data_IF_102190523869
#
_entry.id   IF_102190523869
#
_cell.length_a   1.000
_cell.length_b   1.000
_cell.length_c   1.000
_cell.angle_alpha   90.00
_cell.angle_beta   90.00
_cell.angle_gamma   90.00
#
_symmetry.space_group_name_H-M   'P 1'
#
loop_
_entity.id
_entity.type
_entity.pdbx_description
1 polymer ?
#
# COMPACT_ATOMS: atom_id res chain seq x y z
N UNK A 1 -28.77 -9.04 -21.61
CA UNK A 1 -28.49 -7.73 -20.66
C UNK A 1 -26.91 -8.37 -19.45
N UNK A 2 -25.86 -7.56 -19.96
CA UNK A 2 -24.91 -8.13 -19.55
C UNK A 2 -24.83 -7.35 -18.10
N UNK A 3 -24.36 -7.37 -17.18
CA UNK A 3 -24.67 -6.69 -16.23
C UNK A 3 -22.63 -6.46 -16.48
N UNK A 4 -22.86 -5.43 -16.76
CA UNK A 4 -21.55 -4.40 -16.13
C UNK A 4 -20.83 -4.56 -14.91
N UNK A 5 -20.06 -5.70 -15.17
CA UNK A 5 -19.55 -6.09 -13.56
C UNK A 5 -19.79 -4.94 -13.08
N UNK A 6 -20.30 -4.78 -11.27
CA UNK A 6 -20.43 -3.72 -10.83
C UNK A 6 -18.97 -4.13 -9.48
N UNK A 7 -18.26 -3.05 -9.36
CA UNK A 7 -17.06 -3.38 -8.52
C UNK A 7 -16.96 -3.82 -7.20
N UNK A 8 -16.55 -4.84 -6.60
CA UNK A 8 -16.53 -5.50 -5.32
C UNK A 8 -15.54 -4.88 -4.32
N UNK A 9 -15.17 -4.56 -4.94
CA UNK A 9 -13.73 -3.54 -4.07
C UNK A 9 -13.04 -2.16 -5.48
N UNK A 10 -12.77 -0.90 -4.09
CA UNK A 10 -12.47 0.22 -4.66
C UNK A 10 -11.78 0.87 -3.83
N UNK A 11 -10.68 1.27 -4.78
CA UNK A 11 -9.97 1.93 -3.66
C UNK A 11 -9.99 3.51 -4.10
N UNK A 12 -9.65 4.20 -2.96
CA UNK A 12 -9.90 5.82 -2.47
C UNK A 12 -8.42 6.06 -2.25
N UNK A 13 -7.96 6.88 -3.76
CA UNK A 13 -6.51 7.43 -3.77
C UNK A 13 -6.58 8.52 -4.24
N UNK A 14 -5.46 9.18 -3.72
CA UNK A 14 -5.11 10.77 -4.19
C UNK A 14 -4.39 10.36 -5.81
N UNK A 15 -4.81 11.01 -7.07
CA UNK A 15 -4.68 10.97 -8.41
C UNK A 15 -4.75 12.49 -9.39
N UNK A 16 -3.70 12.33 -10.04
CA UNK A 16 -3.02 13.63 -10.87
C UNK A 16 -4.36 13.46 -11.84
N UNK A 17 -5.10 14.42 -12.40
CA UNK A 17 -6.18 14.62 -13.65
C UNK A 17 -7.30 13.65 -13.76
N UNK A 18 -7.58 13.18 -12.63
CA UNK A 18 -8.94 12.32 -11.96
C UNK A 18 -10.10 13.34 -11.82
N UNK A 19 -11.52 13.04 -12.21
CA UNK A 19 -12.57 14.13 -11.90
C UNK A 19 -12.73 12.90 -10.62
N UNK A 20 -12.80 11.77 -10.63
CA UNK A 20 -13.16 11.03 -9.56
C UNK A 20 -12.03 10.16 -8.73
N UNK A 21 -11.56 10.20 -7.79
CA UNK A 21 -10.59 9.70 -7.11
C UNK A 21 -10.63 8.20 -6.95
N UNK A 22 -11.07 7.67 -7.50
CA UNK A 22 -12.13 5.82 -7.73
C UNK A 22 -11.44 4.98 -8.55
N UNK A 23 -10.79 4.11 -7.68
CA UNK A 23 -10.20 2.92 -8.99
C UNK A 23 -11.22 1.44 -8.28
N UNK A 24 -10.90 0.76 -9.49
CA UNK A 24 -11.41 -0.46 -9.47
C UNK A 24 -10.20 -1.75 -9.08
N UNK A 25 -10.80 -2.49 -7.94
CA UNK A 25 -9.72 -3.74 -7.56
C UNK A 25 -10.49 -4.48 -7.42
N UNK A 26 -11.42 -4.99 -8.06
CA UNK A 26 -11.80 -6.26 -8.24
C UNK A 26 -11.10 -7.45 -8.79
N UNK A 27 -11.10 -8.53 -8.00
CA UNK A 27 -10.26 -9.60 -7.97
C UNK A 27 -11.36 -10.24 -9.82
N UNK A 28 -11.54 -9.37 -10.95
CA UNK A 28 -11.74 -9.69 -12.17
C UNK A 28 -11.03 -9.57 -13.13
N UNK A 29 -10.96 -10.37 -14.40
CA UNK A 29 -10.46 -9.48 -15.95
C UNK A 29 -11.15 -8.56 -16.75
N UNK A 30 -12.49 -8.15 -15.80
CA UNK A 30 -13.02 -7.33 -16.81
C UNK A 30 -12.97 -5.53 -15.66
N UNK A 31 -12.10 -5.83 -14.32
CA UNK A 31 -11.97 -4.67 -13.79
C UNK A 31 -11.65 -3.34 -14.51
N UNK A 32 -12.10 -2.57 -13.92
CA UNK A 32 -11.72 -1.03 -14.61
C UNK A 32 -10.77 -0.58 -15.02
N UNK A 33 -10.03 -0.57 -16.03
CA UNK A 33 -9.08 -0.14 -16.55
C UNK A 33 -8.44 1.56 -16.07
N UNK A 34 -8.83 2.16 -15.24
CA UNK A 34 -8.63 3.62 -14.74
C UNK A 34 -9.64 4.02 -13.66
N UNK A 35 -9.98 5.11 -13.54
CA UNK A 35 -10.41 5.75 -12.79
C UNK A 35 -11.60 5.99 -12.78
N UNK A 36 -12.57 5.68 -11.94
CA UNK A 36 -14.27 5.44 -11.90
C UNK A 36 -14.64 6.37 -12.77
N UNK A 37 -15.80 6.82 -13.25
CA UNK A 37 -16.52 8.04 -13.93
C UNK A 37 -17.42 8.03 -12.61
N UNK A 38 -17.71 9.31 -12.72
CA UNK A 38 -19.31 9.74 -11.55
C UNK A 38 -20.39 9.13 -11.95
N UNK A 39 -21.42 8.82 -11.48
CA UNK A 39 -22.49 8.30 -11.91
C UNK A 39 -22.65 7.01 -11.72
N UNK A 40 -21.88 6.39 -12.34
CA UNK A 40 -21.28 4.82 -12.51
C UNK A 40 -21.49 3.88 -11.32
N UNK A 41 -21.70 4.50 -10.10
CA UNK A 41 -21.32 3.94 -8.70
C UNK A 41 -22.43 3.72 -7.84
N UNK A 42 -23.31 4.61 -8.54
CA UNK A 42 -24.87 4.86 -7.74
C UNK A 42 -24.60 5.72 -6.32
N UNK A 43 -23.07 6.32 -6.40
CA UNK A 43 -23.16 7.67 -5.26
C UNK A 43 -23.84 8.16 -5.18
N UNK A 44 -24.15 9.20 -4.12
CA UNK A 44 -24.39 10.36 -4.08
C UNK A 44 -23.99 11.47 -4.62
N UNK A 45 -24.38 12.59 -5.09
CA UNK A 45 -24.41 13.75 -5.80
C UNK A 45 -23.31 14.51 -4.62
N UNK A 46 -23.49 14.71 -3.71
CA UNK A 46 -22.78 15.54 -2.32
C UNK A 46 -21.62 14.74 -2.31
N UNK A 47 -21.64 13.09 -2.12
CA UNK A 47 -20.18 12.60 -2.02
C UNK A 47 -19.83 12.80 -2.53
N UNK A 48 -19.53 11.67 -3.89
CA UNK A 48 -19.24 12.62 -5.18
C UNK A 48 -17.83 13.75 -5.22
N UNK A 49 -19.19 15.11 -5.21
CA UNK A 49 -18.35 16.19 -5.63
C UNK A 49 -17.62 16.92 -4.29
N UNK A 50 -17.39 15.89 -2.55
CA UNK A 50 -16.56 16.11 -1.98
C UNK A 50 -15.61 15.30 -1.91
N UNK A 51 -15.46 14.07 -2.89
CA UNK A 51 -14.20 13.20 -3.43
C UNK A 51 -13.68 13.65 -4.17
N UNK A 52 -14.41 14.52 -5.21
CA UNK A 52 -14.10 15.40 -6.13
C UNK A 52 -13.01 16.83 -5.65
N UNK A 53 -13.82 17.20 -4.94
CA UNK A 53 -13.23 18.59 -3.94
C UNK A 53 -11.41 17.80 -3.44
N UNK A 54 -12.14 16.89 -2.48
CA UNK A 54 -10.98 16.06 -1.99
C UNK A 54 -9.11 16.07 -2.66
N UNK A 55 -9.85 15.35 -3.62
CA UNK A 55 -8.79 15.08 -5.01
C UNK A 55 -8.20 16.27 -5.82
N UNK A 56 -8.95 17.48 -5.68
CA UNK A 56 -8.90 18.88 -6.39
C UNK A 56 -7.83 19.52 -5.17
N UNK A 57 -8.28 19.34 -3.88
CA UNK A 57 -6.78 19.59 -3.24
C UNK A 57 -5.41 19.08 -3.12
N UNK A 58 -5.22 17.61 -3.02
CA UNK A 58 -4.33 17.25 -3.82
C UNK A 58 -3.55 17.80 -4.65
N UNK A 59 -4.26 18.01 -6.27
CA UNK A 59 -3.69 18.38 -7.04
C UNK A 59 -3.04 19.54 -7.08
N UNK A 60 -3.96 20.41 -6.42
CA UNK A 60 -3.60 22.10 -6.21
C UNK A 60 -2.15 22.18 -5.39
N UNK A 61 -2.08 21.90 -4.33
CA UNK A 61 -0.71 21.42 -3.16
C UNK A 61 0.47 20.63 -3.85
N UNK A 62 0.35 19.43 -4.59
CA UNK A 62 1.08 18.62 -5.21
C UNK A 62 1.78 19.71 -6.16
N UNK A 63 0.77 20.31 -6.74
CA UNK A 63 1.25 21.03 -8.39
C UNK A 63 1.72 22.30 -7.55
N UNK A 64 1.59 22.69 -6.71
CA UNK A 64 2.30 24.28 -6.30
C UNK A 64 3.51 23.83 -5.65
N UNK A 65 4.01 23.02 -5.01
CA UNK A 65 4.62 22.80 -4.28
C UNK A 65 5.79 21.76 -4.66
N UNK A 66 5.83 21.39 -5.73
CA UNK A 66 6.56 20.37 -6.23
C UNK A 66 6.71 19.38 -5.83
N UNK A 67 5.54 18.60 -5.82
CA UNK A 67 5.04 17.06 -5.22
C UNK A 67 5.46 17.27 -3.31
N UNK A 68 5.65 18.23 -3.10
CA UNK A 68 5.69 18.39 -1.44
C UNK A 68 4.41 19.18 -0.49
N UNK A 69 4.43 18.35 0.67
CA UNK A 69 2.71 19.05 1.16
C UNK A 69 3.06 20.37 2.40
N UNK A 70 2.89 21.51 2.30
CA UNK A 70 2.76 22.78 2.41
C UNK A 70 3.34 22.89 3.80
N UNK A 71 2.79 21.72 4.60
CA UNK A 71 2.74 21.61 6.49
C UNK A 71 2.50 20.16 6.48
N UNK A 72 3.29 19.59 7.35
CA UNK A 72 2.96 18.56 8.64
C UNK A 72 1.71 18.33 9.05
N UNK A 73 0.59 19.36 8.93
CA UNK A 73 -0.53 19.89 9.65
C UNK A 73 -1.45 19.55 8.69
N UNK A 74 -1.07 20.11 7.34
CA UNK A 74 -1.62 19.95 6.20
C UNK A 74 -1.62 18.51 5.48
N UNK A 75 -0.80 17.70 5.59
CA UNK A 75 -0.79 16.46 5.08
C UNK A 75 -1.52 15.38 5.83
N UNK A 76 -1.53 15.63 7.34
CA UNK A 76 -2.36 15.28 8.41
C UNK A 76 -4.23 15.55 8.05
N UNK A 77 -4.30 16.72 8.42
CA UNK A 77 -5.68 16.84 7.62
C UNK A 77 -6.30 16.24 6.13
N UNK A 78 -5.33 16.37 5.20
CA UNK A 78 -5.48 15.82 4.10
C UNK A 78 -5.98 14.00 4.17
N UNK A 79 -4.69 13.30 5.10
CA UNK A 79 -5.41 12.14 5.21
C UNK A 79 -6.28 11.43 6.19
N UNK A 80 -6.28 11.99 7.18
CA UNK A 80 -7.56 12.20 8.24
C UNK A 80 -8.88 12.35 7.47
N UNK A 81 -8.90 13.10 6.69
CA UNK A 81 -10.16 13.69 5.82
C UNK A 81 -10.30 12.42 4.67
N UNK A 82 -9.37 11.89 4.29
CA UNK A 82 -9.26 10.71 3.16
C UNK A 82 -9.76 9.17 3.92
N UNK A 83 -9.61 8.94 5.04
CA UNK A 83 -10.23 7.98 6.04
C UNK A 83 -11.76 8.55 6.35
N UNK A 84 -12.49 9.26 6.70
CA UNK A 84 -13.70 9.73 6.82
C UNK A 84 -14.61 9.30 5.87
N UNK A 85 -14.02 10.16 4.32
CA UNK A 85 -14.82 10.47 3.08
C UNK A 85 -14.25 8.43 2.72
N UNK A 86 -13.69 7.70 3.32
CA UNK A 86 -13.55 6.05 3.36
C UNK A 86 -14.78 5.32 3.74
N UNK A 87 -14.96 5.93 5.07
CA UNK A 87 -16.47 5.58 5.68
C UNK A 87 -17.44 6.19 5.00
N UNK A 88 -17.39 6.79 4.77
CA UNK A 88 -19.34 7.51 3.97
C UNK A 88 -19.50 6.70 2.62
N UNK A 89 -17.96 6.45 1.75
CA UNK A 89 -17.95 5.54 0.57
C UNK A 89 -18.36 4.15 0.80
N UNK A 90 -17.82 3.40 2.45
CA UNK A 90 -18.67 2.29 2.46
C UNK A 90 -19.97 2.11 3.08
N UNK A 91 -20.33 3.67 3.98
CA UNK A 91 -21.84 3.40 4.26
C UNK A 91 -22.58 3.30 3.25
N UNK A 92 -22.42 4.02 1.80
CA UNK A 92 -23.27 4.75 0.53
C UNK A 92 -23.12 2.76 -0.42
N UNK A 93 -22.11 2.27 0.15
CA UNK A 93 -21.74 1.04 -0.76
C UNK A 93 -22.39 -0.71 -0.09
N UNK A 94 -22.32 0.51 1.47
CA UNK A 94 -22.63 -1.06 2.34
C UNK A 94 -21.72 -2.48 2.26
N UNK A 95 -21.87 -3.37 2.54
CA UNK A 95 -21.24 -4.37 2.56
C UNK A 95 -20.66 -5.45 1.55
N UNK A 96 -21.53 -4.79 0.27
CA UNK A 96 -21.22 -5.30 -1.26
C UNK A 96 -19.80 -5.11 -1.75
N UNK A 97 -19.09 -3.83 -1.59
CA UNK A 97 -18.37 -3.38 -1.77
C UNK A 97 -17.12 -2.86 -0.84
N UNK A 98 -16.18 -3.15 -1.06
CA UNK A 98 -15.16 -3.06 0.29
C UNK A 98 -14.24 -1.85 -0.15
N UNK A 99 -14.51 -0.90 0.31
CA UNK A 99 -13.28 0.53 0.13
C UNK A 99 -12.68 0.76 0.98
N UNK A 100 -11.19 1.14 0.13
CA UNK A 100 -9.60 0.49 0.25
C UNK A 100 -9.23 2.23 0.56
N UNK A 101 -8.22 2.15 1.33
CA UNK A 101 -7.44 3.71 1.45
C UNK A 101 -6.24 3.56 1.67
N UNK A 102 -5.50 5.14 0.79
CA UNK A 102 -4.04 4.57 0.67
C UNK A 102 -3.92 3.19 -0.12
N UNK A 103 -3.83 2.35 0.61
CA UNK A 103 -2.97 0.81 0.18
C UNK A 103 -4.61 -0.35 -0.05
N UNK A 104 -4.05 -1.63 -1.24
CA UNK A 104 -4.72 -2.02 -1.60
C UNK A 104 -4.06 -3.68 -1.29
N UNK A 105 -4.18 -4.43 -0.94
CA UNK A 105 -3.61 -5.96 -1.40
C UNK A 105 -4.00 -6.45 -2.81
N UNK A 106 -2.85 -6.32 -3.27
CA UNK A 106 -2.56 -6.79 -4.37
C UNK A 106 -2.65 -8.61 -4.97
N UNK A 107 -2.70 -9.53 -3.97
CA UNK A 107 -3.11 -10.49 -4.36
C UNK A 107 -4.44 -10.84 -3.97
N UNK A 108 -5.22 -9.71 -3.12
CA UNK A 108 -6.76 -10.30 -3.36
C UNK A 108 -7.05 -8.83 -4.40
N UNK A 109 -6.49 -8.77 -4.81
CA UNK A 109 -7.32 -8.02 -5.85
C UNK A 109 -6.93 -8.63 -6.84
N UNK A 110 -6.00 -9.39 -7.25
CA UNK A 110 -5.92 -10.13 -8.54
C UNK A 110 -7.05 -11.16 -8.68
N UNK A 111 -6.92 -11.23 -9.83
CA UNK A 111 -8.04 -11.95 -11.07
C UNK A 111 -7.36 -13.38 -10.90
N UNK A 112 -8.53 -14.27 -10.96
CA UNK A 112 -8.10 -15.44 -10.74
C UNK A 112 -7.36 -16.17 -12.19
N UNK A 113 -6.58 -17.03 -11.54
CA UNK A 113 -5.49 -17.21 -12.89
C UNK A 113 -6.23 -18.11 -13.85
N UNK A 114 -7.03 -18.55 -14.25
CA UNK A 114 -8.25 -19.29 -15.11
C UNK A 114 -7.97 -18.27 -16.14
N UNK A 115 -7.85 -16.89 -15.81
CA UNK A 115 -8.07 -15.94 -17.20
C UNK A 115 -6.48 -15.96 -17.46
N UNK A 116 -5.05 -16.14 -17.11
CA UNK A 116 -4.21 -15.90 -17.57
C UNK A 116 -4.07 -17.11 -18.84
N UNK A 117 -4.63 -18.06 -19.02
CA UNK A 117 -4.73 -19.11 -19.75
C UNK A 117 -5.01 -18.62 -21.22
N UNK A 118 -5.78 -17.51 -21.41
CA UNK A 118 -6.04 -17.18 -22.72
C UNK A 118 -5.39 -15.75 -23.04
N UNK A 119 -4.35 -15.23 -22.21
CA UNK A 119 -3.55 -14.09 -22.29
C UNK A 119 -2.13 -14.23 -21.47
N UNK A 120 -1.37 -14.21 -22.32
CA UNK A 120 -0.13 -15.06 -22.43
C UNK A 120 0.15 -15.69 -21.19
N UNK A 121 0.56 -16.81 -21.48
CA UNK A 121 1.53 -17.97 -21.75
C UNK A 121 2.49 -17.42 -22.70
N UNK A 122 3.31 -16.67 -21.93
CA UNK A 122 4.56 -16.17 -22.85
C UNK A 122 5.09 -17.47 -22.51
N UNK A 123 5.63 -18.09 -23.97
CA UNK A 123 6.41 -19.74 -23.82
C UNK A 123 7.87 -19.10 -22.98
N UNK A 124 8.20 -19.79 -22.30
CA UNK A 124 9.29 -19.33 -21.64
C UNK A 124 10.80 -19.19 -22.99
N UNK A 125 10.96 -17.50 -22.90
CA UNK A 125 11.26 -17.12 -24.48
C UNK A 125 12.60 -17.60 -25.48
N UNK A 126 10.99 -18.07 -26.05
CA UNK A 126 11.35 -19.15 -26.56
C UNK A 126 11.32 -18.18 -28.07
N UNK A 127 12.96 -18.02 -28.69
CA UNK A 127 13.47 -17.08 -29.88
C UNK A 127 12.68 -16.94 -30.65
N UNK A 128 11.69 -16.09 -30.47
CA UNK A 128 10.85 -15.37 -31.74
C UNK A 128 12.09 -14.27 -32.62
N UNK A 129 12.36 -14.50 -33.67
CA UNK A 129 13.00 -13.83 -34.62
C UNK A 129 12.06 -12.87 -35.58
N UNK A 130 12.30 -11.88 -36.02
CA UNK A 130 11.24 -10.91 -37.03
C UNK A 130 11.79 -10.52 -37.75
N UNK A 131 11.99 -11.01 -39.02
CA UNK A 131 12.66 -10.29 -40.36
C UNK A 131 12.07 -8.31 -41.12
N UNK A 132 12.41 -7.99 -40.92
CA UNK A 132 12.22 -6.79 -41.26
C UNK A 132 12.20 -7.00 -42.98
N UNK A 133 11.01 -6.20 -43.28
CA UNK A 133 10.84 -5.75 -45.14
C UNK A 133 12.08 -5.75 -45.90
N UNK A 134 13.05 -5.28 -45.29
CA UNK A 134 14.89 -4.77 -45.93
C UNK A 134 15.87 -6.24 -45.55
N UNK A 135 15.10 -7.05 -45.00
CA UNK A 135 16.07 -8.63 -45.20
C UNK A 135 16.26 -8.75 -43.58
N UNK A 136 16.40 -7.44 -42.61
CA UNK A 136 17.06 -7.78 -41.10
C UNK A 136 16.39 -8.38 -39.93
N UNK A 137 17.07 -9.27 -39.47
CA UNK A 137 16.43 -9.98 -38.52
C UNK A 137 16.70 -9.51 -37.09
N UNK A 138 15.47 -9.73 -36.17
CA UNK A 138 15.31 -8.86 -35.07
C UNK A 138 15.02 -10.28 -34.10
N UNK A 139 16.21 -10.20 -32.87
CA UNK A 139 16.06 -10.93 -31.86
C UNK A 139 15.59 -10.12 -30.80
N UNK A 140 15.40 -10.94 -29.60
CA UNK A 140 15.19 -10.23 -28.59
C UNK A 140 16.92 -10.08 -28.14
N UNK A 141 17.09 -8.97 -27.39
CA UNK A 141 18.61 -9.36 -26.34
C UNK A 141 18.44 -10.14 -25.47
N UNK A 142 19.43 -11.32 -25.39
CA UNK A 142 19.47 -11.72 -23.65
C UNK A 142 18.77 -10.65 -22.68
N UNK A 143 18.15 -12.08 -22.14
CA UNK A 143 17.47 -11.09 -20.33
C UNK A 143 18.93 -10.18 -19.76
N UNK A 144 18.55 -9.14 -19.74
CA UNK A 144 19.79 -8.75 -19.04
C UNK A 144 19.53 -9.12 -17.70
N UNK A 145 20.54 -9.31 -16.82
CA UNK A 145 20.98 -9.67 -15.44
C UNK A 145 19.84 -8.94 -14.77
N UNK A 146 19.34 -9.67 -13.58
CA UNK A 146 18.40 -9.00 -12.53
C UNK A 146 19.23 -8.12 -12.11
N UNK A 147 18.93 -6.75 -11.29
CA UNK A 147 19.45 -6.18 -10.07
C UNK A 147 20.32 -6.54 -9.37
N UNK A 148 19.67 -7.87 -8.47
CA UNK A 148 20.15 -8.95 -7.92
C UNK A 148 21.38 -9.43 -8.41
N UNK A 149 21.45 -10.26 -9.07
CA UNK A 149 22.42 -10.98 -9.96
C UNK A 149 23.62 -9.82 -10.09
N UNK A 150 23.29 -8.61 -10.25
CA UNK A 150 24.50 -7.35 -10.87
C UNK A 150 24.93 -7.02 -9.89
N UNK A 151 24.28 -6.99 -8.21
CA UNK A 151 24.78 -6.91 -7.51
C UNK A 151 25.45 -7.85 -6.69
N UNK A 152 25.63 -8.68 -6.86
CA UNK A 152 25.92 -9.92 -6.31
C UNK A 152 27.58 -9.80 -7.52
N UNK A 153 27.49 -10.23 -8.47
CA UNK A 153 28.87 -9.40 -9.67
C UNK A 153 29.20 -8.96 -9.00
N UNK A 154 28.84 -7.67 -9.05
CA UNK A 154 29.84 -6.63 -8.37
C UNK A 154 30.88 -6.45 -7.04
N UNK A 155 32.17 -6.22 -7.71
CA UNK A 155 33.15 -6.70 -6.90
C UNK A 155 32.96 -5.94 -5.75
N UNK A 156 33.66 -6.56 -4.22
CA UNK A 156 33.18 -5.86 -2.48
C UNK A 156 33.88 -4.13 -2.63
N UNK A 157 34.76 -4.17 -3.52
CA UNK A 157 35.37 -2.22 -3.08
C UNK A 157 34.62 -1.66 -4.19
N UNK A 158 33.61 -2.10 -5.09
CA UNK A 158 32.83 -1.05 -5.76
C UNK A 158 31.48 -1.09 -4.97
N UNK A 159 31.06 -2.08 -4.48
CA UNK A 159 29.85 -2.34 -3.77
C UNK A 159 30.11 -1.55 -2.67
N UNK A 160 31.32 -1.28 -1.86
CA UNK A 160 31.46 -0.80 -0.40
C UNK A 160 31.35 0.53 -1.06
N UNK A 161 31.92 1.04 -2.41
CA UNK A 161 31.87 2.85 -2.66
C UNK A 161 30.21 3.04 -2.84
N UNK A 162 29.61 2.03 -3.21
CA UNK A 162 28.25 2.39 -3.70
C UNK A 162 27.60 2.50 -2.61
N UNK A 163 27.56 1.77 -1.32
CA UNK A 163 26.86 1.92 -0.30
C UNK A 163 27.18 2.49 0.93
N UNK A 164 28.17 3.32 0.81
CA UNK A 164 28.54 4.13 1.95
C UNK A 164 28.13 4.87 2.35
N UNK A 165 26.79 5.34 2.03
CA UNK A 165 26.11 6.41 2.17
C UNK A 165 24.87 5.56 2.43
N UNK A 166 24.61 4.28 2.75
CA UNK A 166 23.49 3.88 2.80
C UNK A 166 23.45 3.68 4.61
N UNK A 167 22.56 4.46 4.82
CA UNK A 167 22.03 4.33 6.48
C UNK A 167 21.20 2.77 6.41
N UNK A 168 21.94 1.65 6.80
CA UNK A 168 21.56 0.36 6.87
C UNK A 168 20.76 0.60 8.51
N UNK A 169 20.92 1.35 9.76
CA UNK A 169 20.26 1.67 10.63
C UNK A 169 18.44 1.55 10.28
N UNK A 170 18.66 2.66 8.96
CA UNK A 170 16.67 3.12 8.46
C UNK A 170 16.19 2.20 8.28
N UNK A 171 16.87 0.91 7.56
CA UNK A 171 16.39 -0.53 6.97
C UNK A 171 15.92 -1.71 7.72
N UNK A 172 16.39 -1.11 9.21
CA UNK A 172 16.96 -2.59 9.64
C UNK A 172 15.49 -2.43 11.07
N UNK A 173 15.07 -3.33 12.12
CA UNK A 173 14.09 -3.52 12.84
C UNK A 173 14.99 -2.96 14.24
N UNK A 174 14.37 -1.97 15.33
CA UNK A 174 15.13 -2.08 16.57
C UNK A 174 13.57 -1.85 17.46
N UNK A 175 13.75 -2.15 18.45
CA UNK A 175 13.11 -2.39 19.45
C UNK A 175 13.01 -0.56 20.04
N UNK A 176 11.68 -0.45 20.08
CA UNK A 176 10.92 1.04 20.14
C UNK A 176 11.52 1.80 19.26
N UNK A 177 11.01 1.63 17.84
CA UNK A 177 11.20 2.28 16.97
C UNK A 177 9.94 2.62 16.48
N UNK A 178 9.73 3.69 15.85
CA UNK A 178 8.53 4.42 16.07
C UNK A 178 8.05 4.15 14.09
N UNK A 179 6.99 2.97 14.15
CA UNK A 179 6.68 2.35 12.98
C UNK A 179 6.53 3.55 11.54
N UNK A 180 6.52 3.35 10.26
CA UNK A 180 5.75 4.22 9.28
C UNK A 180 4.88 3.82 8.94
N UNK A 181 3.96 2.63 9.27
CA UNK A 181 2.79 2.02 8.24
C UNK A 181 2.50 0.86 9.92
N UNK A 182 1.35 1.57 10.38
CA UNK A 182 0.29 0.82 11.11
C UNK A 182 -0.92 -0.02 10.24
N UNK A 183 -1.04 -1.06 10.71
CA UNK A 183 -2.32 -1.89 10.36
C UNK A 183 -3.21 -1.86 11.18
N UNK A 184 -4.72 -1.30 11.15
CA UNK A 184 -5.73 -1.28 11.82
C UNK A 184 -6.34 -3.17 11.45
N UNK A 185 -5.74 -4.05 12.34
CA UNK A 185 -6.44 -5.37 12.40
C UNK A 185 -7.09 -6.01 14.01
N UNK A 186 -8.48 -6.78 13.90
CA UNK A 186 -8.36 -7.38 15.29
C UNK A 186 -7.40 -8.46 15.80
N UNK A 187 -7.39 -8.51 16.72
CA UNK A 187 -6.08 -9.46 17.13
C UNK A 187 -6.41 -9.83 18.87
N UNK A 188 -5.80 -11.41 18.68
CA UNK A 188 -6.10 -11.45 20.41
C UNK A 188 -4.65 -10.59 21.76
N UNK A 189 -4.85 -10.16 22.54
CA UNK A 189 -3.83 -10.29 23.64
C UNK A 189 -3.17 -8.84 23.08
N UNK A 190 -3.85 -7.69 23.06
CA UNK A 190 -3.34 -6.55 22.52
C UNK A 190 -4.16 -5.41 22.22
N UNK A 191 -3.65 -4.23 21.39
CA UNK A 191 -4.27 -3.19 20.96
C UNK A 191 -4.79 -4.10 19.63
N UNK A 192 -5.42 -3.42 18.89
CA UNK A 192 -5.87 -4.34 17.20
C UNK A 192 -4.82 -3.58 15.97
N UNK A 193 -3.75 -3.11 16.69
CA UNK A 193 -2.34 -2.23 15.61
C UNK A 193 -1.56 -3.40 15.57
N UNK A 194 -1.03 -3.41 13.73
CA UNK A 194 0.01 -3.97 13.61
C UNK A 194 1.32 -3.58 12.62
N UNK A 195 2.52 -3.38 13.16
CA UNK A 195 3.29 -2.94 12.60
C UNK A 195 3.18 -3.32 11.20
N UNK A 196 3.49 -2.61 10.50
CA UNK A 196 3.66 -2.85 8.83
C UNK A 196 5.14 -2.17 8.27
N UNK A 197 5.81 -1.33 8.79
CA UNK A 197 6.65 -1.00 8.67
C UNK A 197 8.06 -2.04 7.63
N UNK A 198 8.42 -1.62 6.57
CA UNK A 198 8.81 -2.40 5.74
C UNK A 198 10.59 -2.13 6.11
N UNK A 199 11.03 -3.50 7.86
CA UNK A 199 12.00 -2.95 8.02
C UNK A 199 12.37 -4.46 7.88
N UNK A 200 13.60 -4.66 7.62
CA UNK A 200 14.69 -6.37 7.55
C UNK A 200 14.63 -6.56 9.61
N UNK A 201 13.78 -7.84 9.51
CA UNK A 201 14.06 -8.55 11.28
C UNK A 201 13.15 -8.08 12.32
N UNK A 202 12.23 -7.64 11.17
CA UNK A 202 10.86 -7.25 12.08
C UNK A 202 10.44 -8.84 12.31
N UNK A 203 10.50 -8.81 13.94
CA UNK A 203 10.16 -10.19 14.47
C UNK A 203 8.43 -10.25 14.78
N UNK A 204 8.53 -9.20 15.57
CA UNK A 204 7.23 -8.97 16.31
C UNK A 204 6.30 -7.48 15.60
N UNK A 205 5.19 -7.71 15.45
CA UNK A 205 4.25 -6.56 14.92
C UNK A 205 3.83 -5.85 15.92
N UNK A 206 3.93 -6.10 16.91
CA UNK A 206 2.60 -5.48 18.16
C UNK A 206 3.24 -4.34 18.33
N UNK A 207 2.33 -3.22 18.60
CA UNK A 207 3.07 -2.00 19.03
C UNK A 207 2.21 -1.85 20.76
N UNK A 208 2.97 -1.22 20.94
CA UNK A 208 2.35 -0.87 22.22
C UNK A 208 2.37 0.94 21.83
N UNK A 209 0.79 1.04 22.74
CA UNK A 209 0.35 2.39 22.63
C UNK A 209 1.17 3.86 23.35
N UNK A 210 1.90 3.12 24.05
CA UNK A 210 2.84 4.42 24.60
C UNK A 210 3.90 4.24 23.50
N UNK A 211 4.09 3.69 22.59
CA UNK A 211 5.15 4.12 21.55
C UNK A 211 4.83 4.64 20.67
N UNK A 212 3.27 5.06 20.99
CA UNK A 212 2.84 5.68 19.90
C UNK A 212 2.11 6.98 20.47
N UNK A 213 2.45 7.09 21.78
CA UNK A 213 1.61 8.33 21.93
C UNK A 213 0.11 8.46 22.17
N UNK A 214 -0.67 7.65 22.02
CA UNK A 214 -2.24 6.99 22.18
C UNK A 214 -2.75 7.81 23.29
N UNK A 215 -3.56 8.44 22.94
CA UNK A 215 -4.09 9.25 24.52
C UNK A 215 -5.11 8.09 24.77
N UNK A 216 -5.56 7.93 26.56
CA UNK A 216 -6.11 6.73 26.96
C UNK A 216 -7.32 6.88 26.49
N UNK A 217 -8.57 7.94 25.64
CA UNK A 217 -9.40 7.64 25.45
C UNK A 217 -9.52 6.98 24.26
N UNK A 218 -8.27 7.21 23.27
CA UNK A 218 -8.44 6.64 21.65
C UNK A 218 -7.64 5.08 22.35
N UNK A 219 -7.31 4.51 23.26
CA UNK A 219 -7.02 3.37 23.89
C UNK A 219 -8.04 2.35 24.20
N UNK A 220 -8.85 3.13 24.81
CA UNK A 220 -9.95 2.65 25.72
C UNK A 220 -10.82 2.29 23.87
N UNK A 221 -11.47 2.84 23.11
CA UNK A 221 -11.85 2.97 21.74
C UNK A 221 -11.56 2.06 20.76
N UNK A 222 -10.48 1.89 21.04
CA UNK A 222 -9.34 0.74 20.03
C UNK A 222 -9.64 -0.71 20.58
N UNK A 223 -9.44 -1.01 22.26
CA UNK A 223 -10.21 -2.13 22.98
C UNK A 223 -11.09 -2.19 23.07
N UNK A 224 -12.39 -1.30 22.74
CA UNK A 224 -13.83 -1.75 22.91
C UNK A 224 -13.85 -2.42 20.80
N UNK A 225 -13.58 -1.39 20.23
CA UNK A 225 -13.84 -1.79 18.55
C UNK A 225 -12.89 -3.40 18.47
N UNK A 226 -11.72 -3.89 19.47
CA UNK A 226 -11.38 -5.18 19.38
C UNK A 226 -11.96 -6.19 19.71
N UNK A 227 -12.61 -5.97 20.61
CA UNK A 227 -13.32 -6.96 21.47
C UNK A 227 -15.14 -7.18 20.61
N UNK A 228 -15.12 -6.19 19.93
CA UNK A 228 -16.34 -6.58 19.37
C UNK A 228 -16.09 -7.28 17.80
N UNK A 229 -14.84 -7.07 17.54
CA UNK A 229 -14.49 -7.60 15.99
C UNK A 229 -13.71 -8.69 16.02
N UNK A 230 -13.15 -9.21 16.55
CA UNK A 230 -12.02 -10.16 17.11
C UNK A 230 -12.50 -11.63 16.55
N UNK A 231 -13.78 -12.26 17.25
CA UNK A 231 -14.85 -13.20 16.31
C UNK A 231 -14.79 -13.31 15.65
N UNK A 232 -15.16 -12.50 14.27
CA UNK A 232 -15.83 -11.77 13.31
C UNK A 232 -15.06 -12.28 12.13
N UNK A 233 -15.06 -12.98 11.92
CA UNK A 233 -14.69 -14.43 10.18
C UNK A 233 -14.83 -13.46 9.02
N UNK A 234 -15.89 -12.44 8.78
CA UNK A 234 -15.98 -11.92 8.03
C UNK A 234 -16.32 -10.11 8.02
N UNK A 235 -15.67 -9.65 7.26
CA UNK A 235 -16.02 -8.03 7.37
C UNK A 235 -18.00 -7.67 7.23
N UNK A 236 -17.87 -7.28 8.30
CA UNK A 236 -19.48 -6.68 7.91
C UNK A 236 -19.32 -5.06 8.15
N UNK A 237 -20.55 -4.66 7.93
CA UNK A 237 -20.51 -2.98 7.56
C UNK A 237 -20.29 -2.27 8.42
N UNK A 238 -20.87 -2.38 9.80
CA UNK A 238 -19.99 -1.97 11.29
C UNK A 238 -18.64 -1.95 11.14
N UNK A 239 -18.25 -3.25 10.78
CA UNK A 239 -16.96 -3.21 11.20
C UNK A 239 -15.79 -2.51 10.28
N UNK A 240 -16.55 -2.05 8.85
CA UNK A 240 -15.33 -1.56 7.55
C UNK A 240 -15.75 0.22 8.10
N UNK A 241 -16.93 0.67 8.52
CA UNK A 241 -17.45 1.59 8.58
C UNK A 241 -16.42 2.45 10.39
N UNK A 242 -16.93 1.78 11.29
CA UNK A 242 -15.91 1.96 12.57
C UNK A 242 -14.64 1.77 12.09
N UNK A 243 -14.17 0.90 11.35
CA UNK A 243 -12.64 1.26 10.97
C UNK A 243 -12.12 1.99 10.33
N UNK A 244 -12.62 2.59 9.43
CA UNK A 244 -12.56 3.93 8.93
C UNK A 244 -12.41 4.95 10.00
N UNK A 245 -13.16 5.46 10.52
CA UNK A 245 -13.55 5.85 11.64
C UNK A 245 -12.45 5.86 12.51
N UNK A 246 -12.33 4.66 13.12
CA UNK A 246 -11.18 4.63 14.06
C UNK A 246 -10.05 4.54 13.45
N UNK A 247 -9.44 4.64 12.10
CA UNK A 247 -8.11 4.57 11.52
C UNK A 247 -8.01 6.36 11.39
N UNK A 248 -9.11 7.25 10.62
CA UNK A 248 -8.83 8.94 11.12
C UNK A 248 -8.70 9.20 12.26
N UNK A 249 -8.91 8.52 13.33
CA UNK A 249 -8.63 9.14 15.00
C UNK A 249 -7.23 8.67 15.20
N UNK A 250 -6.81 7.18 15.12
CA UNK A 250 -5.60 7.08 14.92
C UNK A 250 -4.29 7.48 14.38
N UNK A 251 -4.72 7.89 13.08
CA UNK A 251 -4.00 8.59 12.24
C UNK A 251 -3.75 10.41 12.69
N UNK A 252 -4.82 10.77 13.82
CA UNK A 252 -4.62 12.02 13.68
C UNK A 252 -4.07 12.39 15.47
N UNK A 253 -3.21 11.01 15.80
CA UNK A 253 -2.81 11.04 17.04
C UNK A 253 -1.74 10.53 16.85
N UNK A 254 -1.18 9.75 16.07
CA UNK A 254 0.43 9.46 15.55
C UNK A 254 0.79 10.78 13.96
N UNK A 255 0.53 11.42 13.98
CA UNK A 255 0.62 12.46 13.08
C UNK A 255 0.98 12.14 11.48
N UNK A 256 1.42 12.99 10.90
CA UNK A 256 0.90 12.65 8.99
C UNK A 256 2.37 11.36 8.93
N UNK A 257 3.08 11.57 9.31
CA UNK A 257 4.64 10.23 9.05
C UNK A 257 4.85 9.29 9.07
N UNK A 258 3.08 8.62 9.75
CA UNK A 258 3.02 7.19 10.17
C UNK A 258 1.46 7.02 9.22
N UNK A 259 1.20 6.16 7.95
CA UNK A 259 0.14 5.77 7.69
C UNK A 259 -0.33 4.68 8.26
N UNK A 260 -1.60 5.12 8.45
CA UNK A 260 -2.38 4.09 9.12
C UNK A 260 -3.34 3.35 7.64
N UNK A 261 -3.25 2.00 8.27
CA UNK A 261 -3.94 1.01 6.97
C UNK A 261 -5.30 0.62 7.62
N UNK A 262 -6.15 0.34 6.91
CA UNK A 262 -7.33 -0.36 7.13
C UNK A 262 -8.28 -0.75 5.31
N UNK A 263 -8.81 -1.60 5.16
CA UNK A 263 -8.95 -2.75 6.23
C UNK A 263 -8.31 -3.74 5.74
N UNK A 264 -7.12 -3.50 4.95
CA UNK A 264 -5.98 -4.38 4.89
C UNK A 264 -4.62 -3.97 4.43
N UNK A 265 -2.95 -4.27 4.47
CA UNK A 265 -2.41 -3.83 4.04
C UNK A 265 -1.73 -4.96 3.26
N UNK A 266 -1.10 -4.76 1.58
CA UNK A 266 -0.49 -5.29 0.71
C UNK A 266 1.08 -5.80 1.52
N UNK A 267 0.89 -7.12 1.95
CA UNK A 267 2.13 -8.13 1.85
C UNK A 267 3.46 -7.65 2.02
N UNK A 268 3.34 -7.22 0.16
CA UNK A 268 4.68 -7.00 -0.43
C UNK A 268 5.21 -5.28 0.06
N UNK A 269 3.97 -4.50 -0.13
CA UNK A 269 4.37 -3.51 0.80
C UNK A 269 4.92 -3.20 2.13
N UNK A 270 4.58 -4.31 2.90
CA UNK A 270 5.00 -4.41 3.85
C UNK A 270 6.55 -5.27 4.55
N UNK A 271 7.03 -5.42 3.45
CA UNK A 271 8.29 -6.52 3.63
C UNK A 271 9.52 -5.30 2.66
N UNK A 272 10.69 -5.24 2.80
CA UNK A 272 11.77 -4.57 2.12
C UNK A 272 11.37 -5.59 1.07
N UNK A 273 11.64 -4.81 -0.41
CA UNK A 273 12.05 -6.04 -1.49
C UNK A 273 13.17 -6.55 -1.26
N UNK A 274 13.18 -7.56 -2.23
CA UNK A 274 14.21 -8.82 -2.17
C UNK A 274 15.24 -8.11 -2.71
N UNK A 275 15.27 -6.92 -4.08
CA UNK A 275 16.78 -6.33 -3.77
C UNK A 275 17.50 -5.60 -2.87
N UNK A 276 16.21 -4.93 -1.17
CA UNK A 276 16.57 -4.61 -0.44
C UNK A 276 17.59 -5.36 0.44
N UNK A 277 16.57 -6.20 0.68
CA UNK A 277 16.65 -7.28 1.36
C UNK A 277 18.20 -7.51 1.30
N UNK A 278 18.62 -7.87 0.17
CA UNK A 278 20.05 -8.68 -0.23
C UNK A 278 20.89 -7.60 -0.30
N UNK A 279 20.68 -6.30 -0.81
CA UNK A 279 21.55 -5.40 -0.61
C UNK A 279 22.10 -5.21 1.14
N UNK A 280 21.05 -5.19 2.00
CA UNK A 280 21.18 -4.90 3.45
C UNK A 280 22.36 -6.28 4.06
N UNK A 281 21.97 -7.18 3.93
CA UNK A 281 22.75 -8.86 3.65
C UNK A 281 24.18 -8.30 3.71
N UNK A 282 24.34 -7.91 2.42
CA UNK A 282 26.18 -7.80 1.92
C UNK A 282 26.62 -6.67 2.53
N UNK A 283 25.95 -6.03 2.52
CA UNK A 283 26.17 -5.05 3.56
C UNK A 283 26.74 -5.29 5.49
N UNK A 284 25.68 -5.89 5.61
CA UNK A 284 26.08 -6.42 7.07
C UNK A 284 27.17 -7.35 6.89
N UNK A 285 27.49 -8.44 5.86
CA UNK A 285 28.35 -9.26 5.93
C UNK A 285 29.57 -9.12 5.72
N UNK A 286 29.36 -7.83 4.44
CA UNK A 286 31.18 -6.87 4.61
C UNK A 286 31.75 -6.01 5.63
N UNK A 287 30.70 -5.70 6.57
CA UNK A 287 30.96 -4.90 7.96
C UNK A 287 31.77 -5.90 8.78
N UNK A 288 30.40 -6.90 9.03
CA UNK A 288 31.53 -8.15 9.74
C UNK A 288 32.57 -8.31 9.77
N UNK A 289 33.24 -8.51 7.99
CA UNK A 289 34.31 -8.96 7.99
C UNK A 289 35.17 -7.88 8.65
N UNK A 290 34.90 -6.91 8.41
CA UNK A 290 36.15 -5.43 8.84
C UNK A 290 36.46 -5.37 10.09
N UNK A 291 35.33 -6.09 11.12
CA UNK A 291 35.61 -5.93 12.53
C UNK A 291 35.63 -6.77 12.83
N UNK A 292 36.54 -7.66 12.23
CA UNK A 292 37.30 -8.66 13.06
C UNK A 292 38.46 -9.07 12.89
N UNK A 293 38.91 -7.87 12.18
CA UNK A 293 40.40 -7.76 12.33
C UNK A 293 41.32 -6.70 13.19
#
# INVERSE_FOLDING_TARGET
MNLDAYPTRVILMAEYCAGLPLWDRSPSPDAWGGPLPRGVLGLSDDLENRLVGWNSRYELLMGQNHQEWPSPAEHLAFVVDGHLLAAELQQEFGSAVVVLYLDADAERSRAPEASRASQTATPPAAAWHAVGGDGQTFSPAPPRSSIVEQMWAMPDAEFRAMTRTVDVAAWVWTPGRTPTRILLEPRDGGLPLRNRSPLLDLVDDRLEPAVLGLSGPLVGRLADWNERWIAVTEPTLGYLIDGHDLAAAVQTEVGPDIQVLFPEADRATSQPSNEMRQMLHRVQALRAADGSE
#
